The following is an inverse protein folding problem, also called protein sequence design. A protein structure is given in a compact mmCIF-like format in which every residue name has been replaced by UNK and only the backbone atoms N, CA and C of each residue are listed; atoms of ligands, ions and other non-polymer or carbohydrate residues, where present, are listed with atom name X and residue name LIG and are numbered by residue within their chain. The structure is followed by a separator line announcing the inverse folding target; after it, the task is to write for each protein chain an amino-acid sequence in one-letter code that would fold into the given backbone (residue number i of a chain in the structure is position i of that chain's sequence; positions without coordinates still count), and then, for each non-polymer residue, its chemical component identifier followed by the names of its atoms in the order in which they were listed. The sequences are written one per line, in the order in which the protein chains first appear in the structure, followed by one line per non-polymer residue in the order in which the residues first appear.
data_IF_593740577310
#
_entry.id   IF_593740577310
#
_cell.length_a   1.000
_cell.length_b   1.000
_cell.length_c   1.000
_cell.angle_alpha   90.00
_cell.angle_beta   90.00
_cell.angle_gamma   90.00
#
_symmetry.space_group_name_H-M   'P 1'
#
loop_
_entity.id
_entity.type
_entity.pdbx_description
1 polymer ?
#
# COMPACT_ATOMS: atom_id res chain seq x y z
N UNK A 1 -18.02 -10.56 -2.24
CA UNK A 1 -16.77 -11.28 -2.57
C UNK A 1 -15.53 -10.31 -2.70
N UNK A 2 -14.20 -10.71 -1.97
CA UNK A 2 -13.09 -10.18 -1.52
C UNK A 2 -12.81 -10.58 -2.72
N UNK A 3 -11.58 -9.47 -3.31
CA UNK A 3 -10.78 -10.33 -4.87
C UNK A 3 -9.96 -11.74 -4.48
N UNK A 4 -9.93 -12.85 -5.03
CA UNK A 4 -9.35 -13.50 -4.87
C UNK A 4 -7.66 -13.39 -4.45
N UNK A 5 -7.19 -12.49 -4.83
CA UNK A 5 -5.67 -12.11 -4.30
C UNK A 5 -5.38 -10.74 -3.57
N UNK A 6 -6.98 -10.34 -2.40
CA UNK A 6 -6.31 -9.54 -1.38
C UNK A 6 -5.34 -9.90 -0.17
N UNK A 7 -3.92 -9.30 -0.57
CA UNK A 7 -3.08 -9.39 0.28
C UNK A 7 -3.01 -8.66 1.78
N UNK A 8 -3.27 -9.43 2.89
CA UNK A 8 -2.89 -8.70 4.46
C UNK A 8 -1.45 -7.32 4.46
N UNK A 9 -1.71 -6.32 4.89
CA UNK A 9 -1.00 -5.42 4.91
C UNK A 9 -0.92 -4.29 5.69
N UNK A 10 0.10 -3.70 6.64
CA UNK A 10 0.07 -3.12 7.66
C UNK A 10 0.49 -1.56 7.25
N UNK A 11 -0.09 -0.70 7.05
CA UNK A 11 0.30 0.70 6.82
C UNK A 11 -0.08 1.74 7.73
N UNK A 12 1.23 2.87 7.53
CA UNK A 12 1.13 4.10 8.68
C UNK A 12 1.26 5.22 7.78
N UNK A 13 0.94 6.24 8.20
CA UNK A 13 0.82 7.74 7.69
C UNK A 13 2.17 7.95 7.65
N UNK A 14 2.85 8.53 6.71
CA UNK A 14 4.18 9.35 7.06
C UNK A 14 4.25 10.42 7.00
N UNK A 15 3.80 11.22 8.66
CA UNK A 15 3.63 12.22 8.77
C UNK A 15 4.87 12.75 9.25
N UNK A 16 5.92 14.02 9.35
CA UNK A 16 7.21 14.44 9.74
C UNK A 16 6.74 14.56 11.19
N UNK A 17 7.31 13.85 12.24
CA UNK A 17 7.18 14.43 13.80
C UNK A 17 6.24 13.08 14.43
N UNK A 18 5.64 12.31 13.80
CA UNK A 18 4.60 11.34 14.38
C UNK A 18 5.15 10.18 14.05
N UNK A 19 5.59 9.34 14.83
CA UNK A 19 5.72 7.66 14.29
C UNK A 19 3.74 7.12 14.47
N UNK A 20 3.04 7.05 13.47
CA UNK A 20 1.60 6.71 13.82
C UNK A 20 2.12 5.12 13.83
N UNK A 21 0.49 4.22 14.79
CA UNK A 21 0.93 3.41 14.68
C UNK A 21 0.85 2.97 13.41
N UNK A 22 1.13 1.54 13.21
CA UNK A 22 1.03 0.19 11.78
C UNK A 22 -0.47 -0.12 12.25
N UNK A 23 -1.41 0.43 10.96
CA UNK A 23 -2.87 0.01 11.15
C UNK A 23 -3.01 -1.07 9.87
N UNK A 24 -3.99 -2.04 10.42
CA UNK A 24 -4.17 -3.10 9.15
C UNK A 24 -4.46 -2.62 7.92
N UNK A 25 -4.28 -2.64 7.34
CA UNK A 25 -4.98 -2.59 5.48
C UNK A 25 -5.21 -3.36 4.43
N UNK A 26 -5.90 -3.78 3.89
CA UNK A 26 -5.89 -4.44 2.37
C UNK A 26 -4.91 -4.10 1.20
N UNK A 27 -3.65 -4.90 0.61
CA UNK A 27 -3.73 -4.39 -0.76
C UNK A 27 -4.46 -5.02 -1.83
N UNK A 28 -5.30 -4.50 -2.41
CA UNK A 28 -6.10 -5.19 -3.66
C UNK A 28 -5.44 -5.17 -4.83
N UNK A 29 -5.04 -6.43 -5.55
CA UNK A 29 -4.37 -6.21 -6.86
C UNK A 29 -4.99 -5.27 -7.95
N UNK A 30 -4.47 -5.30 -8.79
CA UNK A 30 -5.20 -5.09 -10.39
C UNK A 30 -6.31 -6.14 -10.85
N UNK A 31 -7.21 -5.80 -11.32
CA UNK A 31 -8.23 -6.77 -12.35
C UNK A 31 -7.94 -6.04 -13.99
N UNK A 32 -7.63 -6.88 -13.73
CA UNK A 32 -6.98 -6.70 -15.78
C UNK A 32 -8.25 -7.07 -16.66
N UNK A 33 -9.11 -7.79 -15.90
CA UNK A 33 -10.39 -7.81 -16.55
C UNK A 33 -11.33 -6.69 -17.09
N UNK A 34 -11.42 -5.96 -15.77
CA UNK A 34 -11.79 -4.52 -15.74
C UNK A 34 -11.20 -3.53 -15.26
N UNK A 35 -10.13 -3.64 -16.11
CA UNK A 35 -9.23 -2.82 -16.15
C UNK A 35 -9.00 -1.72 -14.53
N UNK A 36 -9.04 -2.15 -13.85
CA UNK A 36 -9.08 -1.79 -12.01
C UNK A 36 -7.72 -1.84 -11.46
N UNK A 37 -7.13 -0.67 -11.50
CA UNK A 37 -5.48 -0.75 -10.82
C UNK A 37 -5.72 -1.24 -9.51
N UNK A 38 -4.63 -1.12 -8.99
CA UNK A 38 -4.38 -1.75 -7.65
C UNK A 38 -4.64 -0.77 -6.67
N UNK A 39 -4.69 -0.89 -5.63
CA UNK A 39 -5.68 -0.60 -4.79
C UNK A 39 -5.29 -0.60 -3.25
N UNK A 40 -5.59 0.10 -2.68
CA UNK A 40 -5.20 0.38 -0.89
C UNK A 40 -6.11 0.19 -0.41
N UNK A 41 -6.54 -0.65 0.89
CA UNK A 41 -7.88 -0.52 1.61
C UNK A 41 -7.59 0.33 2.94
N UNK A 42 -7.71 0.98 3.07
CA UNK A 42 -7.17 1.24 4.45
C UNK A 42 -8.27 1.90 5.58
N UNK A 43 -8.42 1.67 7.18
CA UNK A 43 -9.42 1.99 8.05
C UNK A 43 -9.00 3.77 7.95
N UNK A 44 -10.14 4.32 8.08
CA UNK A 44 -10.37 5.70 7.67
C UNK A 44 -10.49 6.32 9.43
N UNK A 45 -9.41 7.52 10.41
CA UNK A 45 -8.91 8.40 9.75
C UNK A 45 -7.16 8.09 10.18
N UNK A 46 -6.01 8.43 9.86
CA UNK A 46 -5.39 9.66 9.24
C UNK A 46 -5.41 9.86 7.59
N UNK A 47 -6.02 8.74 6.94
CA UNK A 47 -5.22 9.01 5.54
C UNK A 47 -6.19 9.67 4.27
N UNK A 48 -5.90 10.25 3.68
CA UNK A 48 -5.51 11.46 2.28
C UNK A 48 -5.61 11.07 1.27
N UNK A 49 -6.53 11.38 0.54
CA UNK A 49 -5.62 11.77 -1.35
C UNK A 49 -4.29 12.54 -1.19
N UNK A 50 -3.29 12.54 -1.83
CA UNK A 50 -1.67 12.75 -1.87
C UNK A 50 -0.99 12.94 -0.74
N UNK A 51 -1.35 12.15 0.45
CA UNK A 51 -0.67 11.91 1.12
C UNK A 51 0.34 10.80 1.07
N UNK A 52 1.38 10.57 2.17
CA UNK A 52 2.43 9.24 1.97
C UNK A 52 1.96 8.91 3.02
N UNK A 53 2.21 7.46 2.50
CA UNK A 53 1.92 6.21 3.39
C UNK A 53 3.27 4.90 3.47
N UNK A 54 3.53 4.38 4.55
CA UNK A 54 3.79 3.36 4.17
C UNK A 54 3.46 2.20 4.78
N UNK A 55 3.35 1.34 4.03
CA UNK A 55 3.04 -0.16 3.79
C UNK A 55 4.26 -1.58 4.04
N UNK A 56 3.66 -2.27 5.10
CA UNK A 56 4.61 -2.82 5.16
C UNK A 56 3.83 -4.47 4.26
N UNK A 57 4.45 -5.23 3.97
CA UNK A 57 4.26 -6.38 3.42
C UNK A 57 5.31 -7.38 3.63
N UNK A 58 4.79 -8.29 4.77
CA UNK A 58 5.69 -9.71 5.17
C UNK A 58 7.11 -9.28 5.43
N UNK A 59 7.17 -8.12 5.82
CA UNK A 59 8.48 -7.49 6.49
C UNK A 59 9.09 -6.69 5.51
N UNK A 60 9.00 -6.17 4.47
CA UNK A 60 9.15 -5.22 3.45
C UNK A 60 8.45 -4.11 3.82
N UNK A 61 9.02 -2.45 4.07
CA UNK A 61 7.98 -1.51 4.12
C UNK A 61 8.08 -0.83 2.76
N UNK A 62 7.49 -0.16 2.49
CA UNK A 62 7.90 0.31 1.03
C UNK A 62 7.05 1.77 1.16
N UNK A 63 7.79 2.67 1.02
CA UNK A 63 6.28 4.09 0.87
C UNK A 63 6.10 4.25 -0.30
N UNK A 64 4.38 4.70 -0.27
CA UNK A 64 3.63 4.65 -1.51
C UNK A 64 2.77 6.26 -0.97
N UNK A 65 2.68 6.98 -2.06
CA UNK A 65 2.13 8.04 -2.34
C UNK A 65 0.67 8.06 -2.29
N UNK A 66 -0.15 8.07 -1.52
CA UNK A 66 -2.18 7.91 -2.30
C UNK A 66 -2.38 8.96 -3.31
N UNK A 67 -2.66 8.37 -4.15
CA UNK A 67 -3.01 9.40 -4.94
C UNK A 67 -4.27 10.04 -5.39
N UNK A 68 -5.41 8.63 -5.75
CA UNK A 68 -7.01 8.82 -5.20
C UNK A 68 -7.60 8.21 -4.04
N UNK A 69 -8.78 8.84 -4.07
CA UNK A 69 -9.71 8.01 -3.37
C UNK A 69 -11.01 7.06 -4.36
N UNK A 70 -10.95 6.32 -4.21
CA UNK A 70 -11.53 5.42 -5.32
C UNK A 70 -13.26 5.73 -4.35
N UNK A 71 -12.99 5.03 -2.97
CA UNK A 71 -14.21 4.80 -2.22
C UNK A 71 -14.23 4.95 -0.87
N UNK A 72 -14.92 5.31 0.09
CA UNK A 72 -14.82 5.56 1.45
C UNK A 72 -16.59 5.31 1.90
N UNK A 73 -16.31 4.66 2.96
CA UNK A 73 -17.78 3.77 3.52
C UNK A 73 -17.52 4.27 4.80
N UNK A 74 -16.52 5.27 5.51
CA UNK A 74 -16.86 5.80 6.89
C UNK A 74 -15.53 5.28 7.39
N UNK A 75 -15.78 3.61 7.67
CA UNK A 75 -15.07 3.55 8.56
C UNK A 75 -13.34 2.60 7.57
N UNK A 76 -13.61 2.23 6.27
CA UNK A 76 -12.48 1.94 5.31
C UNK A 76 -12.56 3.00 4.13
N UNK A 77 -11.70 3.29 3.61
CA UNK A 77 -11.11 3.78 2.70
C UNK A 77 -10.71 3.39 1.77
N UNK A 78 -10.95 3.51 -0.02
CA UNK A 78 -10.08 2.95 -0.57
C UNK A 78 -9.19 3.68 -1.74
N UNK A 79 -7.70 3.54 -1.66
CA UNK A 79 -6.95 4.80 -2.23
C UNK A 79 -6.16 4.10 -3.66
N UNK A 80 -6.72 4.53 -4.86
CA UNK A 80 -4.86 4.14 -5.20
C UNK A 80 -3.96 4.61 -4.72
N UNK A 81 -2.78 4.06 -5.09
CA UNK A 81 -1.44 4.67 -4.65
C UNK A 81 -0.19 4.66 -5.84
N UNK A 82 0.78 5.14 -5.24
CA UNK A 82 2.01 5.00 -6.27
C UNK A 82 2.89 4.75 -5.53
N UNK A 83 3.67 3.92 -5.53
CA UNK A 83 5.43 2.98 -5.05
C UNK A 83 6.34 4.53 -5.50
N UNK A 84 6.63 5.12 -4.50
CA UNK A 84 7.84 5.97 -4.23
C UNK A 84 9.30 5.21 -3.94
N UNK A 85 9.12 4.07 -3.63
CA UNK A 85 10.02 3.45 -2.88
C UNK A 85 10.41 2.85 -1.65
N UNK A 86 11.00 1.91 -1.66
CA UNK A 86 11.49 0.75 -0.40
C UNK A 86 11.82 1.91 0.55
N UNK A 87 11.39 2.19 1.70
CA UNK A 87 11.80 2.69 2.83
C UNK A 87 13.07 1.99 3.09
N UNK A 88 14.65 2.07 3.43
CA UNK A 88 15.74 1.50 3.43
C UNK A 88 15.96 1.76 4.95
N UNK A 89 15.81 0.31 5.74
CA UNK A 89 15.69 0.07 7.29
C UNK A 89 17.39 0.52 7.26
N UNK A 90 17.58 1.40 8.16
CA UNK A 90 19.21 1.04 8.72
C UNK A 90 20.09 0.02 8.94
N UNK A 91 20.15 -0.63 7.78
CA UNK A 91 20.73 -2.10 8.01
C UNK A 91 20.41 -3.10 7.13
N UNK A 92 19.95 -3.50 5.93
CA UNK A 92 19.77 -4.29 5.20
C UNK A 92 20.22 -3.90 3.38
N UNK A 93 21.36 -4.18 2.52
CA UNK A 93 22.09 -3.96 1.66
C UNK A 93 20.92 -4.31 0.51
N UNK A 94 20.92 -2.82 -0.55
CA UNK A 94 20.36 -2.61 -1.20
C UNK A 94 20.27 -3.71 -2.64
N UNK A 95 18.95 -3.58 -3.26
CA UNK A 95 18.56 -3.84 -4.53
C UNK A 95 17.44 -3.04 -4.46
N UNK A 96 17.80 -1.98 -5.83
CA UNK A 96 16.49 -1.33 -6.47
C UNK A 96 15.31 -2.17 -7.36
N UNK A 97 14.39 -1.87 -6.37
CA UNK A 97 13.30 -2.49 -6.61
C UNK A 97 12.65 -1.94 -7.60
N UNK A 98 12.96 -2.50 -8.38
CA UNK A 98 11.95 -2.25 -10.14
C UNK A 98 10.96 -2.35 -9.90
N UNK A 99 10.07 -2.19 -11.27
CA UNK A 99 8.54 -2.58 -11.06
C UNK A 99 8.58 -3.90 -11.46
N UNK A 100 9.38 -4.86 -11.46
CA UNK A 100 9.37 -6.31 -11.76
C UNK A 100 8.94 -6.54 -10.20
N UNK A 101 9.65 -6.06 -9.58
CA UNK A 101 9.34 -7.21 -8.01
C UNK A 101 8.54 -6.53 -7.46
N UNK A 102 7.15 -6.33 -8.15
CA UNK A 102 5.71 -6.17 -7.56
C UNK A 102 5.36 -7.12 -7.80
N UNK A 103 5.43 -7.12 -8.94
CA UNK A 103 4.70 -8.34 -10.14
C UNK A 103 4.99 -9.86 -9.62
N UNK A 104 6.30 -9.97 -9.02
CA UNK A 104 6.40 -11.04 -8.35
C UNK A 104 6.28 -11.26 -7.64
N UNK A 105 5.74 -10.38 -6.68
CA UNK A 105 4.85 -10.31 -5.56
C UNK A 105 3.37 -11.18 -5.89
N UNK A 106 2.68 -10.89 -6.53
CA UNK A 106 1.29 -11.33 -7.15
C UNK A 106 1.67 -13.09 -8.27
N UNK A 107 2.93 -13.01 -8.76
CA UNK A 107 3.10 -14.22 -9.34
C UNK A 107 3.69 -15.27 -8.41
N UNK A 108 3.47 -14.99 -7.05
CA UNK A 108 3.98 -15.99 -6.31
C UNK A 108 2.83 -16.59 -5.07
N UNK A 109 1.68 -16.44 -5.59
CA UNK A 109 0.34 -16.88 -5.09
C UNK A 109 -0.28 -18.55 -5.99
#
# INVERSE_FOLDING_TARGET
MLSPGAVAVAARADQRGRKNAYTRGLLLPEIASIQQQATLLLPSPPFRPEDTAIVNCHGKEIRVRLTKLVENTGSFAQFQFAPLGEVDKPGKRRTAATPQDFDDIWEIL
#
